data_IF_675112228288
#
_entry.id   IF_675112228288
#
_cell.length_a   1.000
_cell.length_b   1.000
_cell.length_c   1.000
_cell.angle_alpha   90.00
_cell.angle_beta   90.00
_cell.angle_gamma   90.00
#
_symmetry.space_group_name_H-M   'P 1'
#
loop_
_entity.id
_entity.type
_entity.pdbx_description
1 polymer ?
#
# COMPACT_ATOMS: atom_id res chain seq x y z
N UNK A 1 -38.02 -14.67 17.58
CA UNK A 1 -38.60 -15.56 18.39
C UNK A 1 -38.96 -16.42 17.70
N UNK A 2 -38.57 -17.17 17.15
CA UNK A 2 -38.87 -19.01 17.20
C UNK A 2 -37.83 -19.61 16.99
N UNK A 3 -36.56 -19.55 17.49
CA UNK A 3 -35.66 -20.67 17.92
C UNK A 3 -35.22 -21.46 18.99
N UNK A 4 -35.55 -20.43 20.21
CA UNK A 4 -35.93 -20.53 21.67
C UNK A 4 -37.00 -22.07 22.24
N UNK A 5 -37.89 -22.41 21.20
CA UNK A 5 -39.22 -23.23 21.43
C UNK A 5 -38.62 -24.52 20.85
N UNK A 6 -37.50 -24.84 20.62
CA UNK A 6 -37.04 -26.06 19.79
C UNK A 6 -35.64 -26.49 20.24
N UNK A 7 -35.36 -25.96 21.80
CA UNK A 7 -34.48 -26.31 23.08
C UNK A 7 -34.64 -26.68 24.36
N UNK A 8 -36.18 -26.12 24.22
CA UNK A 8 -37.30 -26.89 25.36
C UNK A 8 -37.55 -28.27 25.35
N UNK A 9 -37.45 -29.13 23.89
CA UNK A 9 -38.12 -30.22 24.18
C UNK A 9 -37.33 -31.10 24.34
N UNK A 10 -36.03 -30.61 23.65
CA UNK A 10 -34.73 -32.06 23.83
C UNK A 10 -33.80 -31.73 25.37
N UNK A 11 -34.17 -31.02 26.27
CA UNK A 11 -34.00 -31.33 27.94
C UNK A 11 -35.08 -31.96 28.64
N UNK A 12 -36.08 -32.17 28.00
CA UNK A 12 -36.77 -32.85 29.01
C UNK A 12 -37.16 -34.32 28.93
N UNK A 13 -36.70 -34.96 26.87
CA UNK A 13 -36.41 -36.30 26.91
C UNK A 13 -35.12 -37.33 27.38
N UNK A 14 -34.00 -36.19 28.17
CA UNK A 14 -32.98 -37.05 28.78
C UNK A 14 -33.54 -37.35 29.80
N UNK A 15 -34.54 -36.88 30.56
CA UNK A 15 -34.44 -37.50 32.15
C UNK A 15 -35.05 -38.91 32.38
N UNK A 16 -35.29 -39.44 31.44
CA UNK A 16 -36.50 -41.26 31.70
C UNK A 16 -35.76 -42.34 30.96
N UNK A 17 -34.93 -42.66 31.46
CA UNK A 17 -34.37 -44.36 31.25
C UNK A 17 -33.24 -44.54 32.21
N UNK A 18 -34.15 -44.87 33.32
CA UNK A 18 -33.94 -46.73 34.28
C UNK A 18 -31.70 -46.54 35.37
N UNK A 19 -32.40 -46.52 36.08
CA UNK A 19 -30.91 -46.15 36.96
C UNK A 19 -29.65 -47.52 37.14
N UNK A 20 -28.65 -47.44 37.89
CA UNK A 20 -28.47 -48.24 39.03
C UNK A 20 -28.10 -47.58 40.49
N UNK A 21 -29.01 -48.43 41.27
CA UNK A 21 -28.93 -48.46 42.74
C UNK A 21 -27.18 -47.80 42.99
N UNK A 22 -26.89 -46.41 43.39
CA UNK A 22 -25.44 -45.98 43.88
C UNK A 22 -26.47 -45.39 45.29
N UNK A 23 -26.35 -45.02 46.25
CA UNK A 23 -27.22 -44.33 47.38
C UNK A 23 -26.62 -42.50 46.91
N UNK A 24 -27.61 -42.56 46.61
CA UNK A 24 -27.80 -40.78 46.61
C UNK A 24 -28.30 -40.60 47.71
N UNK A 25 -27.33 -40.19 48.81
CA UNK A 25 -27.66 -40.18 50.24
C UNK A 25 -28.15 -39.18 49.87
N UNK A 26 -30.06 -39.66 50.81
CA UNK A 26 -30.83 -38.56 50.83
C UNK A 26 -30.22 -37.81 51.41
N UNK A 27 -30.07 -36.50 51.43
CA UNK A 27 -29.82 -35.64 52.43
C UNK A 27 -30.82 -35.17 53.10
N UNK A 28 -30.25 -35.32 54.48
CA UNK A 28 -31.22 -35.56 55.39
C UNK A 28 -31.92 -33.54 55.17
N UNK A 29 -33.14 -33.65 55.85
CA UNK A 29 -34.10 -32.57 55.91
C UNK A 29 -33.45 -31.07 56.38
N UNK A 30 -32.36 -31.78 56.92
CA UNK A 30 -30.89 -30.79 57.98
C UNK A 30 -30.41 -30.08 57.01
N UNK A 31 -29.21 -30.99 55.97
CA UNK A 31 -28.98 -30.77 55.00
C UNK A 31 -29.53 -30.23 53.62
N UNK A 32 -30.69 -30.39 53.53
CA UNK A 32 -31.74 -29.71 52.55
C UNK A 32 -31.77 -28.15 53.18
N UNK A 33 -32.15 -27.96 54.05
CA UNK A 33 -32.26 -26.96 54.74
C UNK A 33 -30.77 -25.89 54.90
N UNK A 34 -29.94 -26.64 54.95
CA UNK A 34 -28.65 -25.76 55.10
C UNK A 34 -28.17 -25.19 53.72
N UNK A 35 -28.62 -26.34 52.55
CA UNK A 35 -27.87 -25.88 50.90
C UNK A 35 -29.08 -24.84 50.65
N UNK A 36 -30.38 -24.99 50.86
CA UNK A 36 -30.90 -23.78 50.56
C UNK A 36 -31.47 -22.79 50.98
N UNK A 37 -30.59 -22.69 52.58
CA UNK A 37 -30.06 -21.11 53.31
C UNK A 37 -28.96 -21.14 52.20
N UNK A 38 -27.83 -21.64 51.91
CA UNK A 38 -26.29 -21.63 51.29
C UNK A 38 -26.81 -21.10 49.62
N UNK A 39 -27.50 -21.85 49.32
CA UNK A 39 -28.18 -21.23 47.89
C UNK A 39 -28.63 -19.81 47.63
N UNK A 40 -29.64 -19.50 48.67
CA UNK A 40 -30.60 -18.58 48.72
C UNK A 40 -29.48 -17.12 49.50
N UNK A 41 -28.44 -17.46 50.27
CA UNK A 41 -27.38 -16.65 50.44
C UNK A 41 -26.76 -16.06 49.01
N UNK A 42 -26.00 -17.26 48.65
CA UNK A 42 -25.80 -17.00 46.70
C UNK A 42 -26.35 -16.21 46.19
N UNK A 43 -27.64 -16.27 45.71
CA UNK A 43 -28.55 -15.70 45.18
C UNK A 43 -28.74 -14.50 45.44
N UNK A 44 -28.66 -14.26 47.00
CA UNK A 44 -28.88 -12.49 47.36
C UNK A 44 -27.24 -12.00 47.32
N UNK A 45 -26.45 -12.37 47.13
CA UNK A 45 -25.02 -11.81 47.22
C UNK A 45 -24.84 -11.74 45.27
N UNK A 46 -25.26 -12.27 44.59
CA UNK A 46 -24.67 -12.57 43.00
C UNK A 46 -25.84 -11.08 42.48
N UNK A 47 -26.92 -11.01 43.37
CA UNK A 47 -27.95 -9.88 42.45
C UNK A 47 -27.55 -8.60 43.55
N UNK A 48 -26.76 -8.48 44.57
CA UNK A 48 -26.33 -7.50 45.02
C UNK A 48 -24.95 -7.51 44.20
N UNK A 49 -24.52 -8.43 43.63
CA UNK A 49 -23.08 -7.81 43.10
C UNK A 49 -23.70 -7.65 41.48
N UNK A 50 -24.28 -7.96 40.93
CA UNK A 50 -25.32 -7.33 39.41
C UNK A 50 -25.80 -6.01 39.88
N UNK A 51 -26.50 -5.57 40.90
CA UNK A 51 -27.05 -4.69 41.28
C UNK A 51 -25.79 -3.39 40.71
N UNK A 52 -24.65 -3.66 41.73
CA UNK A 52 -23.48 -3.03 42.10
C UNK A 52 -22.81 -3.10 40.75
N UNK A 53 -22.28 -3.75 39.45
CA UNK A 53 -21.56 -3.75 38.45
C UNK A 53 -22.80 -3.29 37.45
N UNK A 54 -23.77 -3.18 37.56
CA UNK A 54 -25.09 -2.17 36.49
C UNK A 54 -24.53 -0.94 37.26
N UNK A 55 -24.46 -0.66 38.49
CA UNK A 55 -24.59 0.57 38.45
C UNK A 55 -23.08 1.23 38.45
N UNK A 56 -22.00 0.47 38.31
CA UNK A 56 -20.74 1.34 37.67
C UNK A 56 -20.80 1.16 36.61
N UNK A 57 -20.88 -0.02 35.85
CA UNK A 57 -21.19 0.44 33.96
C UNK A 57 -22.03 1.63 33.49
N UNK A 58 -23.51 1.90 34.12
CA UNK A 58 -23.71 3.27 34.11
C UNK A 58 -22.77 4.24 34.54
N UNK A 59 -22.46 4.68 35.80
CA UNK A 59 -21.53 5.41 36.10
C UNK A 59 -20.42 5.50 34.70
N UNK A 60 -20.01 4.53 34.22
CA UNK A 60 -18.56 4.70 33.59
C UNK A 60 -19.50 5.32 32.26
N UNK A 61 -20.74 5.08 31.78
CA UNK A 61 -21.31 5.03 30.59
C UNK A 61 -21.63 6.77 30.69
N UNK A 62 -21.49 7.66 31.51
CA UNK A 62 -21.99 8.70 32.17
C UNK A 62 -20.43 9.57 31.51
N UNK A 63 -19.32 8.84 32.44
CA UNK A 63 -18.32 9.74 32.55
C UNK A 63 -17.82 9.44 30.64
N UNK A 64 -17.55 8.63 30.40
CA UNK A 64 -17.37 8.30 28.28
C UNK A 64 -17.90 9.59 27.62
N UNK A 65 -19.17 10.19 28.18
CA UNK A 65 -20.36 10.91 27.47
C UNK A 65 -19.69 11.95 27.90
N UNK A 66 -19.30 11.98 29.11
CA UNK A 66 -18.86 13.45 29.27
C UNK A 66 -17.53 13.79 28.69
N UNK A 67 -16.43 12.29 28.78
CA UNK A 67 -15.24 13.13 27.87
C UNK A 67 -15.66 13.11 27.19
N UNK A 68 -16.31 12.73 25.93
CA UNK A 68 -16.70 12.98 24.74
C UNK A 68 -17.45 14.70 24.56
N UNK A 69 -17.93 14.91 25.18
CA UNK A 69 -18.23 16.38 24.99
C UNK A 69 -17.30 17.15 25.98
N UNK A 70 -16.55 17.20 26.66
CA UNK A 70 -15.18 17.69 27.09
C UNK A 70 -14.43 17.87 25.84
N UNK A 71 -13.76 17.09 24.91
CA UNK A 71 -13.14 16.80 24.19
C UNK A 71 -13.55 17.29 23.20
N UNK A 72 -15.06 17.55 22.68
CA UNK A 72 -15.21 17.94 21.53
C UNK A 72 -15.69 20.30 22.10
N UNK A 73 -15.98 20.20 23.04
CA UNK A 73 -15.53 21.82 23.60
C UNK A 73 -14.21 22.12 23.24
N UNK A 74 -13.04 21.32 23.59
CA UNK A 74 -11.94 21.40 23.87
C UNK A 74 -11.23 21.86 22.38
N UNK A 75 -11.45 20.71 21.21
CA UNK A 75 -11.69 20.98 19.60
C UNK A 75 -12.61 22.38 19.17
N UNK A 76 -13.60 22.56 19.49
CA UNK A 76 -14.34 23.40 19.24
C UNK A 76 -13.13 24.93 19.52
N UNK A 77 -12.96 25.15 20.54
CA UNK A 77 -11.97 26.08 21.50
C UNK A 77 -10.67 26.06 20.89
N UNK A 78 -10.14 24.96 20.69
CA UNK A 78 -8.86 24.97 19.62
C UNK A 78 -9.40 25.69 17.84
N UNK A 79 -10.21 25.55 17.22
CA UNK A 79 -10.63 26.09 16.36
C UNK A 79 -10.62 27.46 16.16
N UNK A 80 -11.67 27.77 17.09
CA UNK A 80 -11.65 29.06 17.07
C UNK A 80 -10.43 30.00 17.44
N UNK A 81 -9.59 29.48 18.14
CA UNK A 81 -7.85 29.95 18.76
C UNK A 81 -7.31 30.14 17.27
N UNK A 82 -7.69 29.19 16.16
CA UNK A 82 -6.95 29.61 14.67
C UNK A 82 -7.77 30.50 13.54
N UNK A 83 -9.25 30.67 14.37
CA UNK A 83 -9.86 30.85 13.46
C UNK A 83 -10.61 30.74 12.27
N UNK A 84 -10.38 29.08 12.90
CA UNK A 84 -11.20 27.95 11.54
C UNK A 84 -12.27 27.55 12.34
N UNK A 85 -13.50 27.15 11.53
CA UNK A 85 -14.97 26.56 11.37
C UNK A 85 -14.46 24.99 11.46
N UNK A 86 -15.52 24.32 12.01
CA UNK A 86 -15.32 22.70 12.09
C UNK A 86 -15.57 22.47 10.38
N UNK A 87 -16.58 23.30 9.88
CA UNK A 87 -16.68 23.00 8.47
C UNK A 87 -15.26 22.71 7.20
N UNK A 88 -14.41 24.02 7.94
CA UNK A 88 -12.86 24.28 7.22
C UNK A 88 -12.16 23.30 7.30
N UNK A 89 -12.20 22.49 8.82
CA UNK A 89 -11.57 20.70 9.17
C UNK A 89 -11.90 20.02 9.01
N UNK A 90 -13.52 19.87 8.57
CA UNK A 90 -14.26 18.69 7.78
C UNK A 90 -13.46 18.66 6.08
N UNK A 91 -13.69 19.75 5.39
CA UNK A 91 -13.42 19.90 4.47
C UNK A 91 -11.78 19.63 3.68
N UNK A 92 -10.92 20.48 4.73
CA UNK A 92 -9.30 19.89 4.84
C UNK A 92 -8.91 18.44 4.62
N UNK A 93 -9.94 17.64 6.09
CA UNK A 93 -10.00 16.17 6.31
C UNK A 93 -10.63 15.77 5.18
N UNK A 94 -11.67 15.79 4.27
CA UNK A 94 -12.06 15.33 3.04
C UNK A 94 -11.27 15.78 1.93
N UNK A 95 -10.46 16.39 2.16
CA UNK A 95 -9.64 16.53 0.64
C UNK A 95 -8.24 15.78 0.99
N UNK A 96 -7.88 16.05 2.08
CA UNK A 96 -6.32 15.27 2.72
C UNK A 96 -6.60 13.59 2.36
N UNK A 97 -7.69 13.22 2.49
CA UNK A 97 -8.26 11.91 2.47
C UNK A 97 -8.36 11.34 1.29
N UNK A 98 -9.11 12.18 0.44
CA UNK A 98 -8.68 12.16 -1.34
C UNK A 98 -7.58 11.90 -1.74
N UNK A 99 -6.60 12.83 -1.40
CA UNK A 99 -5.05 12.75 -1.65
C UNK A 99 -4.34 11.42 -1.52
N UNK A 100 -4.27 11.21 -0.19
CA UNK A 100 -3.69 10.23 0.80
C UNK A 100 -4.31 8.99 -0.17
N UNK A 101 -5.81 8.80 -0.47
CA UNK A 101 -6.23 7.41 -1.02
C UNK A 101 -5.57 7.53 -2.64
N UNK A 102 -5.26 8.69 -3.32
CA UNK A 102 -4.92 8.74 -5.17
C UNK A 102 -3.59 8.20 -4.47
N UNK A 103 -2.95 8.90 -3.94
CA UNK A 103 -1.25 8.56 -3.61
C UNK A 103 -1.25 7.33 -3.58
N UNK A 104 -2.06 6.32 -2.58
CA UNK A 104 -1.90 4.78 -2.08
C UNK A 104 -2.29 4.40 -3.15
N UNK A 105 -3.08 4.57 -4.40
CA UNK A 105 -3.35 3.98 -5.51
C UNK A 105 -2.44 4.28 -6.60
N UNK A 106 -1.34 5.31 -6.83
CA UNK A 106 -0.49 5.42 -7.36
C UNK A 106 0.82 4.59 -6.72
N UNK A 107 0.99 4.39 -5.30
CA UNK A 107 2.05 3.59 -4.98
C UNK A 107 2.04 2.25 -5.21
N UNK A 108 0.75 1.83 -5.65
CA UNK A 108 0.53 0.23 -6.06
C UNK A 108 0.91 -0.02 -7.60
N UNK A 109 1.30 1.57 -8.25
CA UNK A 109 1.54 1.22 -9.76
C UNK A 109 3.26 1.08 -9.86
N UNK A 110 3.82 0.33 -11.08
CA UNK A 110 5.03 -0.02 -11.36
C UNK A 110 5.45 1.58 -11.74
N UNK A 111 6.75 1.81 -11.84
CA UNK A 111 7.76 2.87 -11.58
C UNK A 111 7.29 3.43 -13.13
N UNK A 112 7.34 2.42 -14.18
CA UNK A 112 7.13 2.60 -15.77
C UNK A 112 5.52 3.10 -15.91
N UNK A 113 4.43 2.44 -14.95
CA UNK A 113 2.88 3.23 -14.95
C UNK A 113 2.74 4.72 -14.23
N UNK A 114 3.85 4.88 -13.30
CA UNK A 114 3.58 6.07 -12.74
C UNK A 114 4.53 7.18 -13.73
N UNK A 115 5.73 7.13 -14.51
CA UNK A 115 5.61 8.05 -15.30
C UNK A 115 4.42 8.47 -16.48
N UNK A 116 3.87 7.55 -16.46
CA UNK A 116 2.43 8.55 -17.19
C UNK A 116 1.34 9.64 -16.38
N UNK A 117 1.82 9.27 -14.91
CA UNK A 117 1.20 9.92 -13.63
C UNK A 117 1.98 11.36 -13.08
N UNK A 118 3.20 11.48 -13.88
CA UNK A 118 3.84 12.70 -13.69
C UNK A 118 3.35 13.64 -13.14
N UNK A 119 2.72 14.02 -14.30
CA UNK A 119 2.01 15.31 -14.18
C UNK A 119 1.07 15.55 -13.12
N UNK A 120 0.11 14.29 -12.66
CA UNK A 120 -0.93 14.36 -11.66
C UNK A 120 0.12 14.45 -10.20
N UNK A 121 1.10 13.81 -10.32
CA UNK A 121 1.90 14.09 -9.12
C UNK A 121 2.57 15.19 -8.38
N UNK A 122 2.99 16.56 -10.25
CA UNK A 122 3.44 17.45 -10.02
C UNK A 122 2.26 18.09 -9.42
N UNK A 123 1.16 17.98 -9.70
CA UNK A 123 0.06 18.95 -9.18
C UNK A 123 -0.25 18.50 -8.06
N UNK A 124 -0.07 17.13 -7.41
CA UNK A 124 -0.49 16.82 -5.93
C UNK A 124 0.54 17.06 -5.22
N UNK A 125 1.78 17.14 -5.21
CA UNK A 125 2.65 17.99 -4.38
C UNK A 125 2.49 19.03 -4.37
N UNK A 126 2.06 20.20 -5.69
CA UNK A 126 2.02 21.63 -5.21
C UNK A 126 0.66 21.67 -4.46
N UNK A 127 -0.24 21.00 -4.22
CA UNK A 127 -1.25 21.07 -3.42
C UNK A 127 -1.12 20.50 -1.77
N UNK A 128 -0.18 19.56 -1.82
CA UNK A 128 -0.07 19.45 -0.27
C UNK A 128 0.92 19.77 -0.03
N UNK A 129 1.60 21.24 -1.12
CA UNK A 129 2.79 22.60 0.04
C UNK A 129 1.50 23.45 0.26
N UNK A 130 0.55 23.85 -0.44
CA UNK A 130 -0.63 24.73 -0.20
C UNK A 130 -1.13 24.06 1.28
N UNK A 131 -2.12 23.26 0.82
CA UNK A 131 -2.16 22.15 2.43
C UNK A 131 -1.52 22.68 3.57
N UNK A 132 0.57 22.41 3.61
CA UNK A 132 1.04 22.59 4.27
C UNK A 132 1.12 24.48 5.04
N UNK A 133 0.75 25.47 3.89
CA UNK A 133 0.79 26.62 4.49
C UNK A 133 -0.29 26.87 5.56
N UNK A 134 -1.66 26.16 5.12
CA UNK A 134 -2.86 26.43 5.91
C UNK A 134 -2.27 26.20 7.76
N UNK A 135 -2.83 27.09 8.42
CA UNK A 135 -3.28 26.85 9.61
C UNK A 135 -3.66 25.97 10.37
N UNK A 136 -4.36 25.06 9.81
CA UNK A 136 -5.05 23.44 9.56
C UNK A 136 -3.74 22.57 10.69
N UNK A 137 -2.61 22.72 9.66
CA UNK A 137 -1.04 22.30 9.62
C UNK A 137 -0.30 22.18 11.09
N UNK A 138 -0.70 23.56 12.23
CA UNK A 138 -0.36 23.85 13.21
C UNK A 138 -0.82 22.87 14.53
N UNK A 139 -1.86 22.06 13.87
CA UNK A 139 -2.76 20.84 14.70
C UNK A 139 -2.33 19.48 14.19
N UNK A 140 -1.28 18.95 15.39
CA UNK A 140 0.25 18.14 15.18
C UNK A 140 -0.77 17.23 14.26
N UNK A 141 -2.07 16.25 14.59
CA UNK A 141 -2.61 15.07 13.71
C UNK A 141 -3.25 15.36 11.99
N UNK A 142 -2.79 16.94 11.94
CA UNK A 142 -2.90 17.24 10.52
C UNK A 142 -1.40 17.24 9.86
N UNK A 143 -0.69 18.09 10.36
CA UNK A 143 0.61 18.65 10.16
C UNK A 143 1.54 17.52 10.37
N UNK A 144 1.38 16.25 10.89
CA UNK A 144 2.13 14.39 10.85
C UNK A 144 1.65 14.02 9.19
N UNK A 145 -0.08 13.81 9.25
CA UNK A 145 -0.35 13.55 8.15
C UNK A 145 0.00 14.34 6.85
N UNK A 146 -0.03 15.77 6.67
CA UNK A 146 0.53 16.08 5.46
C UNK A 146 1.61 16.05 5.13
N UNK A 147 2.89 15.67 6.30
CA UNK A 147 4.56 15.46 5.90
C UNK A 147 4.26 14.31 5.62
N UNK A 148 3.92 13.56 6.16
CA UNK A 148 3.79 12.09 5.99
C UNK A 148 3.30 12.04 4.18
N UNK A 149 2.39 12.27 3.50
CA UNK A 149 1.56 12.75 2.63
C UNK A 149 2.62 13.01 1.68
N UNK A 150 3.26 14.11 1.86
CA UNK A 150 4.39 14.73 1.17
C UNK A 150 5.86 14.40 1.10
N UNK A 151 6.22 13.55 2.07
CA UNK A 151 7.73 12.27 1.98
C UNK A 151 7.09 11.38 0.95
N UNK A 152 5.60 10.85 0.90
CA UNK A 152 5.40 9.53 -0.10
C UNK A 152 5.69 10.54 -1.27
N UNK A 153 4.53 11.81 -1.94
CA UNK A 153 4.68 12.06 -3.21
C UNK A 153 6.42 12.28 -4.18
N UNK A 154 6.94 13.01 -2.64
CA UNK A 154 7.98 13.60 -3.28
C UNK A 154 9.01 11.99 -3.27
N UNK A 155 8.78 10.87 -2.54
CA UNK A 155 9.32 9.81 -2.77
C UNK A 155 9.19 8.88 -3.79
N UNK A 156 7.82 9.07 -4.70
CA UNK A 156 7.57 8.97 -6.01
C UNK A 156 8.49 9.67 -6.95
N UNK A 157 7.80 10.45 -7.18
CA UNK A 157 8.70 11.89 -7.92
C UNK A 157 9.96 11.29 -7.99
N UNK A 158 10.96 10.94 -6.73
CA UNK A 158 12.34 10.37 -6.82
C UNK A 158 12.38 9.21 -7.98
N UNK A 159 11.23 8.42 -7.16
CA UNK A 159 11.49 6.96 -8.44
C UNK A 159 11.13 7.43 -9.80
N UNK A 160 10.49 8.09 -10.41
CA UNK A 160 10.21 8.54 -11.77
C UNK A 160 11.82 9.42 -12.35
N UNK A 161 12.26 9.71 -11.31
CA UNK A 161 12.98 10.86 -11.87
C UNK A 161 14.71 10.25 -11.76
N UNK A 162 14.72 8.87 -10.96
CA UNK A 162 15.95 8.25 -11.31
C UNK A 162 15.86 7.50 -12.98
N UNK A 163 15.92 8.03 -13.83
CA UNK A 163 16.48 8.25 -15.12
C UNK A 163 18.29 8.16 -14.88
N UNK A 164 18.64 6.91 -15.01
CA UNK A 164 20.46 6.65 -14.99
C UNK A 164 21.02 7.37 -16.26
N UNK A 165 21.51 8.16 -16.03
CA UNK A 165 22.27 8.78 -17.19
C UNK A 165 23.59 8.15 -17.27
N UNK A 166 23.98 7.81 -18.63
CA UNK A 166 25.39 7.10 -18.91
C UNK A 166 26.08 8.33 -19.68
N UNK A 167 27.30 8.16 -19.20
CA UNK A 167 28.17 8.83 -20.51
C UNK A 167 28.84 8.12 -21.13
N UNK A 168 28.84 8.27 -22.05
CA UNK A 168 29.05 7.18 -23.30
C UNK A 168 30.52 7.42 -23.30
N UNK A 169 31.67 6.20 -23.04
CA UNK A 169 33.30 6.03 -22.88
C UNK A 169 33.75 5.76 -24.30
N UNK A 170 34.94 5.64 -24.42
CA UNK A 170 35.50 5.75 -25.94
C UNK A 170 35.64 4.13 -26.07
N UNK A 171 35.55 4.03 -27.42
CA UNK A 171 35.89 2.34 -28.14
C UNK A 171 37.13 1.85 -27.27
N UNK A 172 38.05 2.19 -27.01
CA UNK A 172 39.86 1.88 -27.06
C UNK A 172 39.60 2.09 -25.44
N UNK A 173 39.07 1.98 -24.60
CA UNK A 173 38.84 1.90 -22.97
C UNK A 173 37.54 0.87 -22.61
N UNK A 174 36.52 1.60 -23.23
CA UNK A 174 35.55 1.24 -22.23
C UNK A 174 34.75 0.19 -23.50
N UNK A 175 35.04 0.30 -24.63
CA UNK A 175 34.54 -0.46 -26.26
C UNK A 175 32.80 -0.06 -26.18
N UNK A 176 32.35 0.61 -25.22
CA UNK A 176 31.24 1.13 -25.67
C UNK A 176 30.54 1.33 -26.42
N UNK A 177 29.55 0.23 -26.89
CA UNK A 177 28.06 0.16 -27.56
C UNK A 177 26.68 -0.05 -25.99
N UNK A 178 26.02 -0.11 -27.83
CA UNK A 178 24.46 -0.04 -27.06
C UNK A 178 24.67 -1.41 -25.83
N UNK A 179 25.00 -2.36 -26.92
CA UNK A 179 24.77 -3.57 -26.17
C UNK A 179 25.64 -4.39 -24.83
N UNK A 180 26.90 -3.23 -25.09
CA UNK A 180 27.79 -3.60 -23.74
C UNK A 180 27.40 -2.44 -23.01
N UNK A 181 27.06 -1.20 -23.02
CA UNK A 181 26.36 -0.38 -22.17
C UNK A 181 25.08 -1.37 -21.60
N UNK A 182 24.41 -1.41 -22.13
CA UNK A 182 23.22 -2.58 -21.24
C UNK A 182 23.48 -3.84 -20.87
N UNK A 183 24.59 -4.21 -20.93
CA UNK A 183 25.44 -5.64 -20.46
C UNK A 183 25.82 -5.25 -18.54
N UNK A 184 26.67 -4.00 -18.59
CA UNK A 184 27.29 -3.36 -17.46
C UNK A 184 26.21 -3.51 -16.40
N UNK A 185 26.84 -4.25 -14.86
CA UNK A 185 25.91 -4.85 -14.02
C UNK A 185 24.98 -3.51 -13.32
N UNK A 186 26.06 -2.20 -13.50
CA UNK A 186 25.38 -1.22 -13.18
C UNK A 186 23.88 -0.19 -13.45
N UNK A 187 23.56 -1.15 -14.92
CA UNK A 187 22.62 -0.12 -15.48
C UNK A 187 21.73 -1.45 -15.66
N UNK A 188 21.78 -2.60 -16.69
CA UNK A 188 20.98 -3.60 -16.37
C UNK A 188 21.26 -5.13 -16.59
N UNK A 189 22.53 -5.14 -16.74
CA UNK A 189 23.19 -6.54 -16.34
C UNK A 189 22.73 -7.97 -17.18
N UNK A 190 21.64 -7.27 -18.27
CA UNK A 190 21.40 -8.06 -19.71
C UNK A 190 21.76 -7.00 -21.19
N UNK A 191 22.31 -7.26 -21.91
CA UNK A 191 22.66 -6.91 -22.73
C UNK A 191 21.76 -6.97 -24.07
N UNK A 192 20.42 -7.80 -24.18
CA UNK A 192 19.40 -7.69 -24.67
C UNK A 192 18.93 -6.26 -24.57
N UNK A 193 18.80 -5.98 -23.73
CA UNK A 193 18.14 -4.29 -23.26
C UNK A 193 18.58 -3.27 -24.01
N UNK A 194 19.06 -3.69 -24.89
CA UNK A 194 20.15 -2.51 -25.36
C UNK A 194 19.13 -1.41 -26.26
N UNK A 195 17.84 -2.03 -27.11
CA UNK A 195 17.08 -1.29 -27.51
C UNK A 195 16.26 -0.53 -27.01
N UNK A 196 16.02 -0.51 -26.30
CA UNK A 196 15.36 0.13 -24.69
C UNK A 196 16.40 1.68 -24.65
N UNK A 197 17.74 1.52 -24.36
CA UNK A 197 18.51 2.57 -24.68
C UNK A 197 18.23 3.58 -25.97
N UNK A 198 18.19 2.33 -27.07
CA UNK A 198 18.13 2.94 -28.45
C UNK A 198 16.80 3.93 -28.36
N UNK A 199 15.86 3.05 -27.93
CA UNK A 199 14.34 3.97 -27.58
C UNK A 199 14.03 5.05 -26.94
N UNK A 200 14.91 4.92 -26.16
CA UNK A 200 14.77 6.19 -24.95
C UNK A 200 15.70 7.23 -25.53
N UNK A 201 16.49 7.40 -26.36
CA UNK A 201 17.42 8.46 -27.00
C UNK A 201 17.52 8.21 -28.79
N UNK A 202 15.96 8.60 -28.66
CA UNK A 202 15.94 8.31 -30.59
C UNK A 202 16.16 9.82 -31.12
N UNK A 203 16.08 11.07 -30.18
CA UNK A 203 16.82 12.29 -30.41
C UNK A 203 18.18 12.17 -31.46
N UNK A 204 18.98 11.50 -29.94
CA UNK A 204 20.61 11.77 -30.27
C UNK A 204 21.06 10.46 -31.18
N UNK A 205 20.63 9.43 -31.31
CA UNK A 205 20.84 8.14 -31.78
C UNK A 205 19.96 7.70 -33.23
N UNK A 206 20.19 8.32 -34.10
CA UNK A 206 19.76 7.65 -34.99
C UNK A 206 19.78 6.39 -35.92
N UNK A 207 21.23 6.33 -35.51
CA UNK A 207 21.90 4.43 -36.25
C UNK A 207 21.91 3.96 -34.96
N UNK A 208 21.96 2.67 -34.44
CA UNK A 208 22.00 2.19 -33.16
C UNK A 208 23.72 1.74 -32.92
N UNK A 209 24.01 1.56 -34.13
CA UNK A 209 25.39 1.01 -34.32
C UNK A 209 26.51 1.91 -34.06
N UNK A 210 25.91 3.57 -34.11
CA UNK A 210 26.79 4.86 -33.72
C UNK A 210 26.49 5.82 -32.53
N UNK A 211 27.39 5.03 -31.96
CA UNK A 211 27.32 6.42 -30.54
C UNK A 211 28.65 7.22 -30.47
N UNK A 212 28.58 8.02 -29.92
CA UNK A 212 30.04 8.88 -29.97
C UNK A 212 30.52 9.12 -28.50
N UNK A 213 31.75 9.11 -28.50
CA UNK A 213 32.13 9.88 -27.07
C UNK A 213 31.63 11.03 -25.62
N UNK A 214 30.79 11.18 -25.00
CA UNK A 214 30.97 12.02 -24.22
C UNK A 214 29.74 12.10 -24.31
N UNK A 215 29.11 11.77 -25.25
CA UNK A 215 26.51 11.15 -24.85
C UNK A 215 26.43 10.93 -23.91
N UNK A 216 25.77 11.91 -22.79
CA UNK A 216 24.47 11.25 -22.27
C UNK A 216 23.56 10.98 -22.17
N UNK A 217 23.64 9.70 -22.51
CA UNK A 217 22.62 8.90 -22.98
C UNK A 217 21.49 8.55 -21.64
N UNK A 218 20.14 8.60 -22.20
CA UNK A 218 19.09 8.18 -20.42
C UNK A 218 18.99 6.81 -20.57
N UNK A 219 19.03 6.22 -19.58
CA UNK A 219 18.62 4.93 -19.40
C UNK A 219 17.62 5.00 -18.90
N UNK A 220 16.65 4.30 -19.42
CA UNK A 220 15.38 3.72 -18.87
C UNK A 220 15.21 2.60 -17.94
N UNK A 221 14.54 2.31 -16.86
CA UNK A 221 14.51 1.35 -15.97
C UNK A 221 14.48 0.16 -16.74
N UNK A 222 15.06 -0.75 -16.33
CA UNK A 222 15.68 -2.52 -15.99
C UNK A 222 13.81 -3.00 -16.48
N UNK A 223 13.15 -2.69 -16.81
CA UNK A 223 11.99 -3.15 -17.02
C UNK A 223 12.12 -4.43 -18.01
N UNK A 224 11.27 -5.50 -18.40
CA UNK A 224 10.84 -6.19 -19.67
C UNK A 224 10.81 -5.20 -20.74
N UNK A 225 11.73 -5.36 -22.10
CA UNK A 225 11.43 -4.62 -23.24
C UNK A 225 9.52 -4.30 -23.40
N UNK A 226 9.16 -3.32 -24.14
CA UNK A 226 8.00 -2.70 -24.56
C UNK A 226 7.83 -3.53 -25.96
N UNK A 227 6.67 -3.75 -26.21
CA UNK A 227 5.99 -4.35 -27.77
C UNK A 227 6.67 -3.18 -29.15
N UNK A 228 6.89 -2.24 -28.62
CA UNK A 228 7.26 -1.34 -29.47
C UNK A 228 8.65 -1.50 -30.07
N UNK A 229 9.43 -1.60 -28.37
CA UNK A 229 11.05 -1.75 -28.33
C UNK A 229 11.29 -3.08 -29.35
N UNK A 230 10.83 -3.98 -28.84
CA UNK A 230 10.81 -5.32 -29.44
C UNK A 230 10.57 -5.02 -30.84
N UNK A 231 9.57 -4.70 -31.56
CA UNK A 231 9.53 -4.10 -32.88
C UNK A 231 10.68 -3.33 -33.47
N UNK A 232 10.68 -2.29 -32.87
CA UNK A 232 12.13 -2.16 -33.49
C UNK A 232 13.14 -2.15 -33.45
N UNK A 233 13.79 -3.44 -32.53
CA UNK A 233 14.66 -4.01 -32.66
C UNK A 233 14.75 -5.07 -33.80
N UNK A 234 13.63 -5.88 -33.85
CA UNK A 234 12.93 -6.96 -35.25
C UNK A 234 13.69 -5.93 -36.31
N UNK A 235 12.50 -4.90 -36.32
CA UNK A 235 12.86 -3.97 -37.97
C UNK A 235 14.36 -3.43 -37.95
N UNK A 236 15.20 -2.89 -36.87
CA UNK A 236 16.56 -3.24 -37.12
C UNK A 236 17.51 -4.37 -38.11
N UNK A 237 17.13 -5.46 -37.29
CA UNK A 237 17.49 -6.65 -37.36
C UNK A 237 17.54 -7.06 -38.77
N UNK A 238 16.13 -7.34 -39.21
CA UNK A 238 15.83 -7.21 -40.58
C UNK A 238 16.58 -6.15 -41.63
N UNK A 239 16.30 -5.11 -41.81
CA UNK A 239 17.29 -3.86 -42.36
C UNK A 239 18.87 -4.43 -42.55
N UNK A 240 19.51 -4.84 -41.27
CA UNK A 240 20.91 -4.72 -41.47
C UNK A 240 21.02 -6.33 -42.24
N UNK A 241 20.35 -7.30 -42.29
CA UNK A 241 20.28 -8.48 -42.83
C UNK A 241 20.09 -8.08 -44.79
N UNK A 242 18.86 -7.56 -44.46
CA UNK A 242 18.79 -6.76 -46.52
C UNK A 242 20.22 -6.20 -47.08
N UNK A 243 20.81 -5.14 -46.04
CA UNK A 243 21.80 -4.67 -46.13
C UNK A 243 23.06 -5.25 -46.34
N UNK A 244 22.90 -6.32 -45.58
CA UNK A 244 24.31 -7.51 -45.84
C UNK A 244 24.77 -7.87 -47.26
N UNK A 245 25.66 -7.69 -47.53
CA UNK A 245 26.20 -8.13 -48.92
C UNK A 245 26.33 -9.68 -48.88
N UNK A 246 25.62 -10.00 -50.04
CA UNK A 246 25.77 -11.75 -50.18
C UNK A 246 26.59 -12.12 -50.35
N UNK A 247 27.36 -12.99 -48.91
CA UNK A 247 28.78 -13.83 -49.49
C UNK A 247 28.92 -14.77 -50.85
N UNK A 248 29.49 -14.74 -51.90
CA UNK A 248 29.51 -15.33 -52.97
C UNK A 248 30.64 -16.13 -52.64
N UNK A 249 30.04 -17.48 -51.95
CA UNK A 249 30.73 -18.95 -51.56
C UNK A 249 31.62 -19.25 -52.79
N UNK A 250 33.08 -19.21 -52.36
CA UNK A 250 34.41 -19.47 -53.36
C UNK A 250 34.04 -20.38 -54.14
N UNK A 251 33.99 -20.55 -55.37
CA UNK A 251 33.74 -22.16 -56.12
C UNK A 251 35.01 -22.68 -55.69
N UNK A 252 35.01 -24.35 -55.35
CA UNK A 252 36.01 -25.00 -55.51
C UNK A 252 36.79 -25.26 -56.72
N UNK A 253 38.21 -24.94 -57.06
CA UNK A 253 38.60 -25.17 -58.76
C UNK A 253 38.89 -26.72 -58.15
N UNK A 254 38.49 -27.68 -58.34
CA UNK A 254 39.14 -29.15 -58.75
C UNK A 254 40.43 -28.89 -59.70
N UNK A 255 41.57 -28.95 -59.03
CA UNK A 255 42.38 -29.24 -59.84
C UNK A 255 42.24 -30.15 -60.19
N UNK A 256 43.39 -30.26 -62.02
CA UNK A 256 43.49 -31.62 -62.26
C UNK A 256 44.10 -32.60 -62.14
#
# INVERSE_FOLDING_TARGET
MKKILLLSLFVFVLFVTVTPLIAQEEMTKEQWQEQMKTLKEKQTNLQAELTKLTGEVDGLKVQSQKLDVDILACEDGLYALLGLTRADIEAFDKELAQMENRVAELQRMSDAELVNYKDELAKLDARIKEMAASKITLIPRYGDRVKALQDKITGLLNSIQKEKTYTVGTWGKDRDCLWNIAKKKDIYANAWMWPKIWQGNRDMIKDPDVIKPKWVLKIPDAKELSKEEKSAANRYYRQKVAAAPVETKPVEEKKP
#
